data_IF_322865761958
#
_entry.id   IF_322865761958
#
_cell.length_a   1.000
_cell.length_b   1.000
_cell.length_c   1.000
_cell.angle_alpha   90.00
_cell.angle_beta   90.00
_cell.angle_gamma   90.00
#
_symmetry.space_group_name_H-M   'P 1'
#
loop_
_entity.id
_entity.type
_entity.pdbx_description
1 polymer ?
#
# COMPACT_ATOMS: atom_id res chain seq x y z
N UNK A 1 -27.57 -13.49 5.88
CA UNK A 1 -26.95 -13.57 7.40
C UNK A 1 -28.34 -13.53 8.34
N UNK A 2 -29.46 -14.31 8.69
CA UNK A 2 -29.65 -14.41 9.80
C UNK A 2 -28.92 -15.63 10.72
N UNK A 3 -28.82 -15.42 11.71
CA UNK A 3 -28.64 -16.47 13.29
C UNK A 3 -30.10 -17.20 13.80
N UNK A 4 -30.38 -18.38 13.29
CA UNK A 4 -31.28 -18.91 14.45
C UNK A 4 -30.80 -19.79 15.58
N UNK A 5 -31.42 -19.39 16.87
CA UNK A 5 -31.64 -20.20 18.11
C UNK A 5 -32.97 -21.15 18.09
N UNK A 6 -32.54 -22.22 18.59
CA UNK A 6 -33.77 -23.29 18.91
C UNK A 6 -33.99 -23.09 20.50
N UNK A 7 -35.32 -22.64 21.03
CA UNK A 7 -35.35 -22.87 22.82
C UNK A 7 -36.62 -23.60 22.65
N UNK A 8 -36.78 -24.20 23.57
CA UNK A 8 -37.99 -24.87 24.19
C UNK A 8 -38.76 -23.83 25.13
N UNK A 9 -40.31 -23.68 24.73
CA UNK A 9 -41.12 -23.04 25.11
C UNK A 9 -41.71 -23.10 26.72
N UNK A 10 -41.93 -22.38 27.25
CA UNK A 10 -41.93 -22.79 28.92
C UNK A 10 -43.77 -22.33 29.14
N UNK A 11 -44.22 -22.70 30.18
CA UNK A 11 -45.29 -22.24 30.97
C UNK A 11 -44.48 -20.75 31.62
N UNK A 12 -45.32 -20.01 30.90
CA UNK A 12 -44.82 -18.18 31.80
C UNK A 12 -43.58 -17.55 30.83
N UNK A 13 -43.08 -18.18 29.35
CA UNK A 13 -41.95 -17.37 28.56
C UNK A 13 -40.72 -17.97 28.83
N UNK A 14 -40.22 -17.24 27.89
CA UNK A 14 -38.56 -17.39 28.49
C UNK A 14 -38.27 -16.38 29.46
N UNK A 15 -38.18 -17.63 30.63
CA UNK A 15 -37.68 -17.14 31.98
C UNK A 15 -36.23 -17.55 32.20
N UNK A 16 -35.14 -16.22 32.73
CA UNK A 16 -33.69 -16.87 32.87
C UNK A 16 -33.85 -17.24 34.24
N UNK A 17 -34.48 -16.39 34.89
CA UNK A 17 -33.89 -17.25 36.33
C UNK A 17 -34.81 -18.15 36.97
N UNK A 18 -35.69 -18.77 36.26
CA UNK A 18 -36.35 -19.86 36.60
C UNK A 18 -35.85 -21.34 35.92
N UNK A 19 -35.01 -20.79 34.70
CA UNK A 19 -34.73 -22.07 33.84
C UNK A 19 -33.20 -21.70 33.12
N UNK A 20 -32.32 -22.11 33.59
CA UNK A 20 -30.65 -22.20 33.21
C UNK A 20 -30.35 -22.10 31.38
N UNK A 21 -31.49 -22.40 30.78
CA UNK A 21 -31.48 -23.22 29.51
C UNK A 21 -32.04 -21.83 28.30
N UNK A 22 -32.70 -20.98 29.27
CA UNK A 22 -33.05 -19.60 29.14
C UNK A 22 -32.16 -18.50 29.22
N UNK A 23 -31.58 -18.42 30.49
CA UNK A 23 -30.51 -17.82 30.73
C UNK A 23 -29.03 -17.89 29.42
N UNK A 24 -28.81 -18.34 28.83
CA UNK A 24 -27.81 -19.24 28.12
C UNK A 24 -28.01 -18.69 26.37
N UNK A 25 -29.53 -18.86 26.47
CA UNK A 25 -29.86 -18.48 25.14
C UNK A 25 -29.84 -17.22 24.97
N UNK A 26 -30.06 -16.27 26.30
CA UNK A 26 -30.09 -14.67 26.45
C UNK A 26 -28.82 -14.45 26.21
N UNK A 27 -28.05 -14.86 26.93
CA UNK A 27 -26.40 -14.44 27.09
C UNK A 27 -25.78 -15.02 25.37
N UNK A 28 -26.32 -16.03 24.90
CA UNK A 28 -25.38 -16.22 23.52
C UNK A 28 -26.19 -15.46 22.19
N UNK A 29 -27.53 -15.24 22.70
CA UNK A 29 -28.16 -13.67 21.90
C UNK A 29 -28.02 -12.01 21.85
N UNK A 30 -27.47 -12.06 22.92
CA UNK A 30 -26.67 -10.37 23.33
C UNK A 30 -25.05 -10.74 22.73
N UNK A 31 -24.64 -11.78 23.10
CA UNK A 31 -23.48 -11.46 22.85
C UNK A 31 -23.09 -11.60 21.19
N UNK A 32 -23.92 -12.49 20.16
CA UNK A 32 -23.81 -12.84 18.84
C UNK A 32 -24.67 -11.15 18.27
N UNK A 33 -25.28 -10.55 19.03
CA UNK A 33 -26.22 -9.45 18.47
C UNK A 33 -24.93 -8.15 18.75
N UNK A 34 -24.19 -8.07 20.00
CA UNK A 34 -23.64 -7.06 20.41
C UNK A 34 -22.15 -7.59 19.11
N UNK A 35 -22.33 -8.86 19.00
CA UNK A 35 -21.07 -8.79 18.29
C UNK A 35 -20.87 -8.47 16.59
N UNK A 36 -22.76 -8.70 16.21
CA UNK A 36 -23.02 -8.89 14.87
C UNK A 36 -23.43 -6.84 14.72
N UNK A 37 -23.75 -6.09 15.61
CA UNK A 37 -23.83 -4.78 15.19
C UNK A 37 -22.61 -4.13 15.31
N UNK A 38 -21.34 -4.73 16.11
CA UNK A 38 -20.14 -4.33 15.87
C UNK A 38 -19.57 -4.35 14.93
N UNK A 39 -20.12 -5.36 14.60
CA UNK A 39 -18.90 -5.61 12.53
C UNK A 39 -19.59 -4.72 11.92
N UNK A 40 -20.90 -4.71 12.16
CA UNK A 40 -21.62 -3.62 10.91
C UNK A 40 -20.97 -2.11 11.34
N UNK A 41 -20.56 -2.13 12.40
CA UNK A 41 -20.09 -0.27 12.64
C UNK A 41 -18.44 -0.74 12.31
N UNK A 42 -17.79 -1.68 12.41
CA UNK A 42 -16.50 -1.73 11.65
C UNK A 42 -16.76 -1.63 10.10
N UNK A 43 -17.45 -2.27 9.64
CA UNK A 43 -17.23 -2.25 7.91
C UNK A 43 -17.92 -1.35 7.54
N UNK A 44 -18.78 -0.66 8.57
CA UNK A 44 -19.48 0.77 7.83
C UNK A 44 -18.45 2.13 7.88
N UNK A 45 -17.22 2.22 8.89
CA UNK A 45 -16.09 2.80 9.22
C UNK A 45 -15.07 2.60 7.52
N UNK A 46 -14.64 1.44 7.76
CA UNK A 46 -13.65 1.09 6.69
C UNK A 46 -14.55 1.37 5.20
N UNK A 47 -15.94 0.78 4.98
CA UNK A 47 -16.62 1.78 3.97
C UNK A 47 -15.98 3.04 3.69
N UNK A 48 -16.61 4.03 4.71
CA UNK A 48 -16.16 5.16 4.41
C UNK A 48 -14.97 5.73 3.84
N UNK A 49 -14.23 5.13 5.47
CA UNK A 49 -12.57 5.34 4.63
C UNK A 49 -11.93 4.98 3.06
N UNK A 50 -12.41 3.80 2.57
CA UNK A 50 -12.20 3.21 1.34
C UNK A 50 -12.81 4.49 0.71
N UNK A 51 -14.24 4.58 0.72
CA UNK A 51 -14.32 6.18 0.18
C UNK A 51 -13.76 7.66 -0.47
N UNK A 52 -13.44 7.81 0.68
CA UNK A 52 -12.62 8.76 0.95
C UNK A 52 -11.23 8.93 -0.08
N UNK A 53 -10.51 7.73 0.04
CA UNK A 53 -9.77 7.61 -0.25
C UNK A 53 -9.77 7.26 -1.88
N UNK A 54 -10.61 6.65 -2.03
CA UNK A 54 -10.96 6.34 -3.55
C UNK A 54 -11.46 8.00 -4.44
N UNK A 55 -11.96 8.82 -3.35
CA UNK A 55 -12.45 10.04 -4.27
C UNK A 55 -11.53 11.07 -4.40
N UNK A 56 -10.67 11.10 -3.27
CA UNK A 56 -9.75 12.22 -3.04
C UNK A 56 -7.81 11.53 -3.18
N UNK A 57 -7.63 10.51 -2.91
CA UNK A 57 -6.40 10.42 -2.88
C UNK A 57 -5.95 9.22 -3.41
N UNK A 58 -6.59 8.68 -4.89
CA UNK A 58 -6.48 7.60 -5.74
C UNK A 58 -4.43 7.67 -6.58
N UNK A 59 -3.72 6.91 -5.71
CA UNK A 59 -2.37 6.45 -6.56
C UNK A 59 -3.04 6.56 -7.71
N UNK A 60 -1.98 7.66 -8.57
CA UNK A 60 -2.12 7.09 -10.32
C UNK A 60 -1.38 5.80 -10.41
N UNK A 61 -2.39 4.34 -10.48
CA UNK A 61 -1.73 3.21 -10.47
C UNK A 61 -0.96 3.21 -12.53
N UNK A 62 -1.94 3.74 -13.13
CA UNK A 62 -0.77 4.03 -14.69
C UNK A 62 0.52 4.46 -14.51
N UNK A 63 0.48 5.45 -13.60
CA UNK A 63 1.76 6.19 -14.07
C UNK A 63 2.79 5.27 -12.92
N UNK A 64 2.66 4.65 -11.68
CA UNK A 64 3.18 3.20 -11.67
C UNK A 64 3.80 2.38 -12.45
N UNK A 65 2.84 1.72 -13.40
CA UNK A 65 2.60 0.59 -14.03
C UNK A 65 3.84 1.23 -15.33
N UNK A 66 3.80 2.85 -15.67
CA UNK A 66 4.59 3.48 -16.73
C UNK A 66 5.71 3.25 -16.76
N UNK A 67 5.93 3.68 -15.75
CA UNK A 67 7.56 3.48 -14.66
C UNK A 67 7.78 2.05 -14.75
N UNK A 68 7.30 1.16 -14.46
CA UNK A 68 7.63 -0.32 -14.20
C UNK A 68 7.91 -0.89 -15.14
N UNK A 69 6.77 -0.45 -16.64
CA UNK A 69 7.34 -0.74 -17.71
C UNK A 69 8.50 0.00 -18.41
N UNK A 70 8.79 1.02 -18.23
CA UNK A 70 9.64 1.82 -18.60
C UNK A 70 11.20 1.27 -17.72
N UNK A 71 11.13 0.67 -16.92
CA UNK A 71 12.33 -0.02 -16.12
C UNK A 71 12.73 -1.53 -17.03
N UNK A 72 11.54 -2.29 -17.25
CA UNK A 72 12.09 -3.17 -17.88
C UNK A 72 12.33 -3.30 -19.35
N UNK A 73 11.70 -2.07 -20.14
CA UNK A 73 11.87 -1.98 -21.33
C UNK A 73 14.21 -1.41 -21.47
N UNK A 74 14.34 -0.72 -20.28
CA UNK A 74 15.33 -0.62 -20.11
C UNK A 74 16.47 -1.11 -19.98
N UNK A 75 16.05 -2.30 -19.41
CA UNK A 75 16.84 -3.55 -18.50
C UNK A 75 16.74 -4.33 -19.67
N UNK A 76 15.94 -4.51 -20.66
CA UNK A 76 16.17 -5.48 -21.50
C UNK A 76 17.10 -6.08 -22.10
N UNK A 77 18.05 -5.30 -23.06
CA UNK A 77 19.36 -5.65 -23.63
C UNK A 77 20.39 -5.10 -22.58
N UNK A 78 20.01 -4.99 -21.31
CA UNK A 78 21.35 -3.93 -20.24
C UNK A 78 22.17 -5.54 -19.73
N UNK A 79 23.27 -5.37 -20.21
CA UNK A 79 24.70 -6.12 -20.32
C UNK A 79 25.82 -5.43 -19.75
N UNK A 80 26.55 -6.10 -18.88
CA UNK A 80 28.02 -6.14 -17.78
C UNK A 80 27.59 -4.86 -16.56
N UNK A 81 28.20 -4.44 -16.92
CA UNK A 81 29.08 -3.14 -15.09
C UNK A 81 28.26 -3.94 -13.70
N UNK A 82 28.66 -5.29 -13.70
CA UNK A 82 28.57 -6.13 -12.39
C UNK A 82 29.49 -5.07 -11.28
N UNK A 83 30.73 -4.67 -11.80
CA UNK A 83 31.70 -3.99 -10.12
C UNK A 83 31.15 -2.75 -10.77
N UNK A 84 30.29 -2.02 -11.01
CA UNK A 84 29.62 -0.90 -10.67
C UNK A 84 28.14 -1.35 -10.01
N UNK A 85 27.26 -1.91 -10.39
CA UNK A 85 25.85 -1.99 -9.52
C UNK A 85 26.53 -2.26 -8.14
N UNK A 86 27.85 -3.73 -8.24
CA UNK A 86 28.53 -3.72 -6.49
C UNK A 86 28.88 -2.43 -6.00
N UNK A 87 29.57 -1.50 -6.14
CA UNK A 87 29.82 -0.42 -5.50
C UNK A 87 28.52 0.49 -5.54
N UNK A 88 27.86 0.33 -6.12
CA UNK A 88 26.20 1.07 -5.89
C UNK A 88 25.26 0.24 -4.47
N UNK A 89 25.50 -1.23 -4.26
CA UNK A 89 24.72 -1.41 -3.77
C UNK A 89 25.45 -1.90 -2.70
N UNK A 90 27.05 -1.32 -2.24
CA UNK A 90 27.64 -1.57 -0.77
C UNK A 90 27.30 0.13 -0.48
N UNK A 91 27.07 1.00 -1.60
CA UNK A 91 26.95 2.80 -1.19
C UNK A 91 25.57 2.74 -0.50
N UNK A 92 24.73 1.80 -0.66
CA UNK A 92 23.27 2.10 -0.49
C UNK A 92 23.05 1.06 0.76
N UNK A 93 24.20 -0.10 1.25
CA UNK A 93 23.84 -0.84 2.11
C UNK A 93 24.55 -0.04 3.54
N UNK A 94 25.17 1.26 3.77
CA UNK A 94 25.58 1.96 4.49
C UNK A 94 23.82 2.92 4.90
N UNK A 95 23.65 2.11 5.79
CA UNK A 95 22.28 2.48 6.60
C UNK A 95 22.54 3.99 7.84
N UNK A 96 24.21 4.44 7.35
CA UNK A 96 24.08 6.21 7.68
C UNK A 96 23.92 7.08 6.76
N UNK A 97 24.16 6.54 5.68
CA UNK A 97 24.01 7.56 4.20
C UNK A 97 23.22 8.70 3.45
N UNK A 98 22.85 9.39 4.11
CA UNK A 98 21.91 10.41 4.23
C UNK A 98 22.02 11.58 2.76
N UNK A 99 22.53 10.94 2.21
CA UNK A 99 23.45 11.51 0.54
C UNK A 99 23.12 11.04 -0.26
N UNK A 100 22.63 11.48 -1.58
CA UNK A 100 22.28 11.49 -2.70
C UNK A 100 23.09 10.43 -3.59
N UNK A 101 22.57 9.22 -4.24
CA UNK A 101 23.61 8.68 -5.42
C UNK A 101 23.53 9.53 -6.22
N UNK A 102 24.89 9.98 -6.91
CA UNK A 102 24.67 10.91 -8.25
C UNK A 102 25.73 9.84 -9.12
N UNK A 103 24.14 9.59 -10.65
CA UNK A 103 25.46 8.83 -11.85
C UNK A 103 25.81 9.99 -12.82
N UNK A 104 27.18 10.14 -13.02
CA UNK A 104 27.26 10.96 -14.26
C UNK A 104 28.20 9.96 -15.16
N UNK A 105 27.96 10.71 -16.44
CA UNK A 105 29.00 10.15 -17.78
C UNK A 105 28.62 10.92 -19.08
N UNK A 106 28.70 10.76 -19.78
CA UNK A 106 28.75 11.64 -20.71
C UNK A 106 27.28 11.34 -21.35
N UNK A 107 26.55 12.07 -22.02
CA UNK A 107 25.56 11.94 -23.05
C UNK A 107 25.45 10.41 -23.96
N UNK A 108 24.26 9.77 -23.87
CA UNK A 108 24.24 8.75 -24.65
C UNK A 108 24.69 7.18 -23.91
N UNK A 109 25.34 7.56 -23.07
CA UNK A 109 26.40 6.35 -22.42
C UNK A 109 25.40 5.39 -21.45
N UNK A 110 23.97 5.55 -21.66
CA UNK A 110 22.70 4.97 -21.30
C UNK A 110 23.19 4.89 -19.56
N UNK A 111 23.31 5.93 -18.75
CA UNK A 111 23.00 6.24 -17.47
C UNK A 111 21.14 6.07 -17.27
N UNK A 112 20.57 6.41 -17.77
CA UNK A 112 18.96 5.49 -17.62
C UNK A 112 18.56 4.12 -16.55
N UNK A 113 19.32 3.84 -18.24
CA UNK A 113 19.59 2.00 -18.34
C UNK A 113 20.37 1.20 -16.99
N UNK A 114 21.03 2.08 -16.68
CA UNK A 114 22.12 1.89 -15.41
C UNK A 114 20.75 2.07 -14.23
N UNK A 115 20.59 2.92 -14.45
CA UNK A 115 19.31 3.56 -13.04
C UNK A 115 18.51 2.84 -12.72
N UNK A 116 17.50 1.95 -14.33
CA UNK A 116 16.57 1.36 -14.47
C UNK A 116 16.87 -0.12 -14.12
N UNK A 117 18.33 -0.40 -13.99
CA UNK A 117 18.98 -1.82 -13.62
C UNK A 117 18.99 -1.55 -12.24
N UNK A 118 19.29 -0.49 -11.51
CA UNK A 118 19.74 -0.61 -10.51
C UNK A 118 18.00 -0.87 -9.37
N UNK A 119 16.85 0.02 -9.95
CA UNK A 119 15.76 -0.14 -9.62
C UNK A 119 15.06 -1.33 -9.71
N UNK A 120 15.70 -2.51 -10.56
CA UNK A 120 14.96 -3.69 -10.94
C UNK A 120 15.80 -4.38 -9.99
N UNK A 121 17.18 -4.30 -9.76
CA UNK A 121 18.46 -5.27 -8.60
C UNK A 121 18.14 -4.63 -7.23
N UNK A 122 17.30 -3.34 -7.14
CA UNK A 122 17.02 -3.48 -5.49
C UNK A 122 16.04 -4.24 -4.33
N UNK A 123 14.87 -4.97 -5.56
CA UNK A 123 14.48 -5.52 -5.01
C UNK A 123 15.35 -6.86 -4.44
N UNK A 124 16.28 -7.41 -5.17
CA UNK A 124 17.41 -8.21 -4.85
C UNK A 124 17.99 -8.34 -3.24
N UNK A 125 18.60 -6.95 -4.08
CA UNK A 125 19.59 -6.69 -2.76
C UNK A 125 18.83 -6.51 -1.33
N UNK A 126 17.43 -5.83 -1.50
CA UNK A 126 16.98 -5.47 0.38
C UNK A 126 15.83 -5.93 0.46
N UNK A 127 15.68 -8.20 -0.09
CA UNK A 127 14.86 -8.24 0.36
C UNK A 127 14.36 -8.44 1.65
N UNK A 128 14.88 -8.44 2.81
CA UNK A 128 14.75 -8.48 4.31
C UNK A 128 14.57 -7.11 5.02
N UNK A 129 14.71 -6.23 4.10
CA UNK A 129 14.24 -4.98 4.60
C UNK A 129 13.00 -3.92 4.03
N UNK A 130 11.69 -3.68 5.23
CA UNK A 130 10.84 -2.75 4.30
C UNK A 130 11.05 -1.33 4.11
N UNK A 131 11.78 -1.58 2.75
CA UNK A 131 11.84 -0.11 2.20
C UNK A 131 10.87 -0.07 1.19
N UNK A 132 10.43 1.55 1.53
CA UNK A 132 9.15 1.69 0.16
C UNK A 132 10.38 2.19 -0.97
N UNK A 133 9.80 2.05 -2.10
CA UNK A 133 10.73 1.75 -3.18
C UNK A 133 9.33 2.80 -4.35
N UNK A 134 10.10 3.97 -4.88
CA UNK A 134 9.26 4.71 -5.33
C UNK A 134 10.15 5.36 -6.47
N UNK A 135 9.59 4.97 -8.04
CA UNK A 135 10.20 5.29 -9.23
C UNK A 135 9.78 6.54 -9.87
N UNK A 136 10.74 7.47 -10.16
CA UNK A 136 10.19 8.10 -11.32
C UNK A 136 11.12 8.67 -12.58
N UNK A 137 10.94 8.40 -13.46
CA UNK A 137 11.75 9.20 -14.66
C UNK A 137 11.30 10.09 -15.49
N UNK A 138 11.44 11.43 -14.76
CA UNK A 138 11.19 12.76 -15.49
C UNK A 138 10.95 12.61 -17.05
N UNK A 139 10.41 13.12 -17.51
CA UNK A 139 10.33 13.41 -19.45
C UNK A 139 9.48 11.76 -20.01
N UNK A 140 8.81 10.97 -19.34
CA UNK A 140 8.49 10.04 -20.06
C UNK A 140 7.23 9.61 -19.89
N UNK A 141 6.45 10.23 -19.30
CA UNK A 141 4.93 10.49 -19.08
C UNK A 141 4.27 11.78 -18.99
N UNK A 142 3.37 12.30 -18.92
CA UNK A 142 2.60 13.60 -19.59
C UNK A 142 2.99 13.98 -17.94
N UNK A 143 2.87 13.14 -16.36
CA UNK A 143 2.63 13.35 -15.40
C UNK A 143 4.14 14.19 -14.91
N UNK A 144 4.81 13.30 -15.27
CA UNK A 144 6.38 13.63 -15.23
C UNK A 144 7.41 14.72 -15.86
N UNK A 145 6.10 15.61 -16.57
CA UNK A 145 6.87 16.71 -17.03
C UNK A 145 6.99 18.04 -16.32
N UNK A 146 6.55 18.26 -15.05
CA UNK A 146 6.67 19.38 -14.38
C UNK A 146 6.54 18.76 -13.14
N UNK A 147 7.42 19.69 -12.04
CA UNK A 147 7.82 19.33 -10.81
C UNK A 147 6.91 18.83 -9.82
N UNK A 148 5.43 20.00 -10.07
CA UNK A 148 4.38 19.34 -9.02
C UNK A 148 3.84 18.31 -9.45
N UNK A 149 3.65 17.69 -10.42
CA UNK A 149 2.66 16.84 -10.53
C UNK A 149 3.82 15.03 -10.03
N UNK A 150 4.43 15.17 -10.25
CA UNK A 150 5.78 14.34 -10.22
C UNK A 150 5.95 14.72 -7.95
N UNK A 151 6.15 15.13 -7.92
CA UNK A 151 6.51 15.75 -6.16
C UNK A 151 4.96 14.93 -5.67
N UNK A 152 3.73 15.57 -6.38
CA UNK A 152 2.81 15.37 -5.81
C UNK A 152 1.80 13.47 -6.18
N UNK A 153 2.04 12.82 -6.93
CA UNK A 153 2.46 11.33 -7.31
C UNK A 153 3.51 10.89 -6.03
N UNK A 154 4.47 11.60 -5.76
CA UNK A 154 5.16 10.93 -4.72
C UNK A 154 4.96 10.40 -3.81
N UNK A 155 4.04 11.98 -3.08
CA UNK A 155 3.58 12.05 -1.90
C UNK A 155 2.15 10.81 -2.08
N UNK A 156 1.86 10.84 -3.07
CA UNK A 156 0.10 10.19 -3.04
C UNK A 156 0.52 8.68 -2.69
N UNK A 157 1.67 7.97 -3.43
CA UNK A 157 2.01 6.47 -3.43
C UNK A 157 2.65 5.93 -2.08
N UNK A 158 3.49 7.65 -0.95
CA UNK A 158 4.05 7.52 -0.17
C UNK A 158 2.70 7.09 1.25
N UNK A 159 1.87 7.92 0.82
CA UNK A 159 0.61 7.81 1.53
C UNK A 159 0.07 6.78 1.05
N UNK A 160 -0.39 5.96 0.38
CA UNK A 160 -1.20 4.43 0.15
C UNK A 160 0.21 3.86 0.61
N UNK A 161 1.05 3.86 0.48
CA UNK A 161 2.28 2.79 1.12
C UNK A 161 1.77 2.56 2.69
N UNK A 162 1.67 4.07 3.67
CA UNK A 162 1.48 4.01 5.12
C UNK A 162 0.39 4.12 5.05
N UNK A 163 -0.90 3.84 4.42
CA UNK A 163 -2.19 4.05 4.65
C UNK A 163 -2.89 5.50 4.82
N UNK A 164 -1.94 6.30 4.79
CA UNK A 164 -1.98 8.05 5.84
C UNK A 164 -2.91 8.35 4.44
N UNK A 165 -4.27 8.96 4.82
CA UNK A 165 -5.06 10.13 4.32
C UNK A 165 -4.15 11.58 4.40
N UNK A 166 -3.91 11.58 3.08
CA UNK A 166 -3.46 12.61 3.28
C UNK A 166 -4.77 13.80 2.93
N UNK A 167 -4.29 14.96 2.76
CA UNK A 167 -6.09 16.30 2.59
C UNK A 167 -5.57 16.74 1.01
N UNK A 168 -6.64 17.24 0.53
CA UNK A 168 -6.58 17.68 -0.43
C UNK A 168 -6.23 19.09 -0.83
N UNK A 169 -4.70 19.28 -1.85
CA UNK A 169 -4.23 20.39 -1.81
C UNK A 169 -5.44 20.98 -2.71
N UNK A 170 -5.80 21.85 -1.71
CA UNK A 170 -6.83 22.77 -2.50
C UNK A 170 -7.13 23.36 -3.85
N UNK A 171 -8.42 23.24 -4.20
CA UNK A 171 -9.05 22.91 -6.09
C UNK A 171 -8.50 24.46 -6.70
#
# INVERSE_FOLDING_TARGET
NYRQYNLSWKEGGVNPDQHPEHSKYIDEFCSSFYTDVTKLICNAREKIEQQKRSTNYNTDYDEIVHHLNFVNEKTEMFCGQKDFLDKVKDFLDKSSNRVPLVIYAESGVGKTSVMAQICKDLQKWFKKEQCVRIIKFLGTSAKSNNLFDVLLGVCQQLADTYDIIMEPTGS
#
